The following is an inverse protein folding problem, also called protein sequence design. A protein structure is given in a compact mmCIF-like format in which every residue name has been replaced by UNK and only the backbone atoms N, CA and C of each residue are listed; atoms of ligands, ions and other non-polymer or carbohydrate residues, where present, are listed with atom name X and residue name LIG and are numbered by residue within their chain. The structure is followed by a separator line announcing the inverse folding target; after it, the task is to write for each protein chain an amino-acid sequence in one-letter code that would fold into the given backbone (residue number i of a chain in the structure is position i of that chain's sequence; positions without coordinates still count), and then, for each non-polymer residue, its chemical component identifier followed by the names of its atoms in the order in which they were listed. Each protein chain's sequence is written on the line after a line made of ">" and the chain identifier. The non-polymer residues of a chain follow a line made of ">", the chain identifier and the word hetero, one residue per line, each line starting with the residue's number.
data_IF_450412531710
#
_entry.id   IF_450412531710
#
_cell.length_a   1.000
_cell.length_b   1.000
_cell.length_c   1.000
_cell.angle_alpha   90.00
_cell.angle_beta   90.00
_cell.angle_gamma   90.00
#
_symmetry.space_group_name_H-M   'P 1'
#
loop_
_entity.id
_entity.type
_entity.pdbx_description
1 polymer ?
#
# COMPACT_ATOMS: atom_id res chain seq x y z
N UNK A 1 22.58 -27.24 -9.95
CA UNK A 1 21.78 -26.66 -10.36
C UNK A 1 21.21 -25.09 -9.51
N UNK A 2 21.95 -24.18 -9.27
CA UNK A 2 21.72 -23.53 -8.22
C UNK A 2 20.40 -22.50 -8.93
N UNK A 3 18.96 -21.86 -8.25
CA UNK A 3 18.05 -21.88 -9.08
C UNK A 3 18.60 -20.00 -9.03
N UNK A 4 18.74 -19.93 -10.14
CA UNK A 4 18.98 -18.13 -10.21
C UNK A 4 17.93 -17.68 -9.62
N UNK A 5 18.82 -16.68 -8.58
CA UNK A 5 17.73 -15.85 -7.56
C UNK A 5 17.57 -14.65 -8.73
N UNK A 6 16.08 -14.58 -8.86
CA UNK A 6 15.64 -13.46 -9.62
C UNK A 6 15.92 -12.22 -8.63
N UNK A 7 16.41 -11.58 -8.95
CA UNK A 7 17.45 -10.29 -8.66
C UNK A 7 15.92 -9.54 -8.13
N UNK A 8 15.55 -9.64 -6.87
CA UNK A 8 14.49 -8.87 -5.79
C UNK A 8 15.07 -7.65 -5.94
N UNK A 9 15.33 -6.49 -6.28
CA UNK A 9 16.28 -5.65 -5.74
C UNK A 9 15.20 -4.64 -4.68
N UNK A 10 15.89 -4.55 -3.51
CA UNK A 10 15.46 -3.83 -1.91
C UNK A 10 14.74 -2.45 -2.67
N UNK A 11 13.71 -2.06 -2.11
CA UNK A 11 12.93 -0.62 -1.93
C UNK A 11 13.31 -0.46 -0.71
N UNK A 12 13.76 1.16 -0.89
CA UNK A 12 13.81 1.30 0.34
C UNK A 12 12.82 2.29 0.60
N UNK A 13 11.71 2.35 1.84
CA UNK A 13 10.53 3.40 1.65
C UNK A 13 10.27 4.05 3.04
N UNK A 14 9.86 4.50 2.83
CA UNK A 14 9.17 5.33 4.54
C UNK A 14 7.55 4.74 4.63
N UNK A 15 7.59 4.17 5.66
CA UNK A 15 6.71 3.85 6.87
C UNK A 15 5.07 4.51 6.68
N UNK A 16 4.24 4.16 5.99
CA UNK A 16 3.01 4.68 6.58
C UNK A 16 2.28 4.58 7.53
N UNK A 17 2.20 4.26 8.60
CA UNK A 17 1.55 3.20 9.96
C UNK A 17 -0.58 3.64 9.25
N UNK A 18 -0.98 2.61 9.47
CA UNK A 18 -2.67 2.63 9.43
C UNK A 18 -3.12 2.08 10.26
N UNK A 19 -3.57 2.76 11.77
CA UNK A 19 -4.36 2.12 12.84
C UNK A 19 -5.68 1.22 12.78
N UNK A 20 -6.18 2.00 11.86
CA UNK A 20 -7.57 1.65 11.58
C UNK A 20 -8.22 0.92 10.64
N UNK A 21 -7.35 0.41 9.68
CA UNK A 21 -7.55 0.51 8.18
C UNK A 21 -6.51 -0.35 7.67
N UNK A 22 -7.07 -0.75 6.27
CA UNK A 22 -6.18 -1.25 4.99
C UNK A 22 -6.33 -1.42 4.23
N UNK A 23 -5.18 -1.14 3.57
CA UNK A 23 -5.09 -0.42 2.05
C UNK A 23 -4.81 -1.56 1.23
N UNK A 24 -5.46 -2.57 0.08
CA UNK A 24 -5.57 -3.39 -1.02
C UNK A 24 -4.88 -2.94 -1.98
N UNK A 25 -3.63 -3.81 -2.46
CA UNK A 25 -3.28 -3.95 -4.30
C UNK A 25 -4.26 -3.50 -5.30
N UNK A 26 -4.50 -1.74 -5.70
CA UNK A 26 -5.73 -1.52 -6.25
C UNK A 26 -6.31 -1.05 -6.19
N UNK A 27 -6.69 -0.57 -4.45
CA UNK A 27 -7.81 0.65 -4.29
C UNK A 27 -6.42 1.78 -4.37
N UNK A 28 -7.88 2.83 -3.79
CA UNK A 28 -7.26 4.19 -3.69
C UNK A 28 -7.60 5.23 -2.95
N UNK A 29 -7.50 5.84 -1.59
CA UNK A 29 -7.97 5.94 -0.71
C UNK A 29 -7.50 7.38 -0.02
N UNK A 30 -8.45 8.23 -0.08
CA UNK A 30 -7.71 9.16 0.86
C UNK A 30 -7.38 8.93 2.45
N UNK A 31 -6.18 9.64 2.87
CA UNK A 31 -5.14 9.56 4.07
C UNK A 31 -5.56 11.44 4.83
N UNK A 32 -5.96 11.26 5.73
CA UNK A 32 -5.42 12.32 6.56
C UNK A 32 -4.07 12.99 6.74
N UNK A 33 -3.65 13.87 7.34
CA UNK A 33 -2.21 14.45 7.23
C UNK A 33 -2.41 15.50 8.09
N UNK A 34 -3.72 15.46 9.24
CA UNK A 34 -3.28 16.05 10.40
C UNK A 34 -2.84 15.39 11.41
N UNK A 35 -2.74 13.87 11.02
CA UNK A 35 -1.86 12.62 11.69
C UNK A 35 -0.16 12.89 11.12
N UNK A 36 0.28 13.22 12.40
CA UNK A 36 1.86 13.32 12.03
C UNK A 36 2.48 12.19 11.79
N UNK A 37 2.29 11.18 12.04
CA UNK A 37 3.33 10.03 11.16
C UNK A 37 2.74 9.97 9.88
N UNK A 38 1.34 9.76 9.52
CA UNK A 38 0.87 9.79 7.95
C UNK A 38 1.54 11.37 7.32
N UNK A 39 1.66 12.39 8.27
CA UNK A 39 2.57 12.98 6.97
C UNK A 39 3.22 13.14 6.93
N UNK A 40 4.41 12.80 8.27
CA UNK A 40 5.77 12.43 8.08
C UNK A 40 6.38 11.47 6.87
N UNK A 41 5.50 10.62 7.02
CA UNK A 41 5.94 9.44 5.40
C UNK A 41 5.65 9.65 4.43
N UNK A 42 4.51 11.10 4.10
CA UNK A 42 4.27 11.45 3.11
C UNK A 42 5.37 12.75 2.54
N UNK A 43 5.76 13.66 3.21
CA UNK A 43 6.49 14.07 3.28
C UNK A 43 8.06 13.94 2.92
N UNK A 44 8.49 12.65 3.71
CA UNK A 44 9.60 11.70 3.69
C UNK A 44 9.30 11.10 2.08
N UNK A 45 8.73 10.35 1.57
CA UNK A 45 8.37 10.29 0.18
C UNK A 45 8.67 11.46 -0.60
N UNK A 46 7.98 12.57 -0.51
CA UNK A 46 7.97 13.33 -1.94
C UNK A 46 9.78 14.32 -1.86
N UNK A 47 10.10 13.95 -0.54
CA UNK A 47 11.98 14.17 -0.47
C UNK A 47 12.37 13.67 -0.77
N UNK A 48 12.35 12.03 -1.13
CA UNK A 48 13.05 10.84 -1.65
C UNK A 48 12.93 11.09 -3.27
N UNK A 49 11.79 11.67 -3.82
CA UNK A 49 11.18 11.74 -5.44
C UNK A 49 11.65 12.78 -5.72
N UNK A 50 12.18 13.44 -5.10
CA UNK A 50 13.15 14.92 -5.62
C UNK A 50 14.61 14.46 -6.33
N UNK A 51 15.01 13.16 -5.96
CA UNK A 51 16.39 12.57 -6.43
C UNK A 51 16.08 11.30 -7.44
N UNK A 52 14.74 11.34 -7.51
CA UNK A 52 14.69 9.88 -8.41
C UNK A 52 13.28 10.32 -9.06
N UNK A 53 13.38 10.19 -10.77
CA UNK A 53 12.54 10.07 -11.36
C UNK A 53 10.99 9.27 -10.99
N UNK A 54 9.74 9.53 -10.65
CA UNK A 54 8.94 9.35 -10.57
C UNK A 54 7.86 9.89 -9.56
N UNK A 55 6.29 9.22 -9.19
CA UNK A 55 5.65 9.98 -8.39
C UNK A 55 6.27 9.23 -7.09
N UNK A 56 5.90 10.23 -5.95
CA UNK A 56 6.42 9.71 -4.04
C UNK A 56 5.76 8.77 -4.09
N UNK A 57 6.50 7.49 -3.29
CA UNK A 57 6.41 5.99 -2.73
C UNK A 57 6.66 5.88 -1.38
N UNK A 58 5.03 5.13 -0.77
CA UNK A 58 5.34 4.99 0.46
C UNK A 58 5.02 3.42 0.90
N UNK A 59 5.27 2.48 1.74
CA UNK A 59 5.22 1.66 2.49
C UNK A 59 3.90 1.48 3.36
N UNK A 60 2.57 1.37 2.85
CA UNK A 60 1.03 1.58 4.12
C UNK A 60 1.22 0.20 4.46
N UNK A 61 1.29 0.16 6.05
CA UNK A 61 1.48 -1.10 6.81
C UNK A 61 0.55 -1.20 7.85
N UNK A 62 -0.62 -1.61 7.71
CA UNK A 62 -1.52 -1.56 9.11
C UNK A 62 -0.88 -1.88 10.40
N UNK A 63 -0.83 -1.54 11.60
CA UNK A 63 -0.74 -1.73 12.93
C UNK A 63 -1.97 -2.61 13.43
N UNK A 64 -1.87 -3.28 13.69
CA UNK A 64 -2.85 -3.88 14.61
C UNK A 64 -2.68 -4.22 16.18
N UNK A 65 -3.33 -3.97 17.10
CA UNK A 65 -3.27 -3.74 18.33
C UNK A 65 -1.40 -3.33 18.63
N UNK A 66 -1.23 -2.03 17.93
CA UNK A 66 -0.35 -1.22 17.77
C UNK A 66 1.07 -1.95 16.75
N UNK A 67 1.37 -3.14 16.87
CA UNK A 67 2.29 -4.29 15.85
C UNK A 67 2.14 -3.86 14.29
N UNK A 68 2.76 -3.25 13.56
CA UNK A 68 2.82 -3.62 12.41
C UNK A 68 3.45 -5.30 11.51
N UNK A 69 2.16 -5.28 10.49
CA UNK A 69 2.12 -6.11 9.88
C UNK A 69 3.21 -6.28 9.08
N UNK A 70 3.51 -7.89 8.90
CA UNK A 70 4.72 -8.42 7.91
C UNK A 70 5.05 -7.97 6.81
N UNK A 71 3.72 -7.56 6.24
CA UNK A 71 3.33 -7.40 4.44
C UNK A 71 2.75 -5.81 4.81
N UNK A 72 3.26 -4.97 3.90
CA UNK A 72 2.38 -3.66 3.52
C UNK A 72 2.51 -3.85 2.21
N UNK A 73 1.47 -2.83 1.64
CA UNK A 73 1.26 -2.16 0.12
C UNK A 73 1.71 -1.45 0.07
N UNK A 74 2.86 -0.95 -1.50
CA UNK A 74 3.38 -0.39 -1.90
C UNK A 74 2.45 0.84 -2.09
N UNK A 75 2.46 1.90 -2.03
CA UNK A 75 0.91 3.07 -2.53
C UNK A 75 2.45 4.08 -3.04
N UNK A 76 1.64 4.27 -4.55
CA UNK A 76 1.96 6.05 -4.58
C UNK A 76 0.93 6.99 -4.07
N UNK A 77 1.86 8.25 -3.68
CA UNK A 77 1.27 9.60 -4.14
C UNK A 77 0.89 10.13 -5.03
N UNK A 78 -0.46 10.11 -5.54
CA UNK A 78 -1.42 10.33 -6.66
C UNK A 78 -1.29 12.22 -6.67
N UNK A 79 -2.00 12.79 -5.43
CA UNK A 79 -2.32 13.77 -5.22
C UNK A 79 -2.31 14.21 -3.39
N UNK A 80 -1.45 16.03 -3.13
CA UNK A 80 -1.70 15.87 -1.57
C UNK A 80 -2.59 17.25 -2.06
N UNK A 81 -3.57 18.06 -0.97
CA UNK A 81 -4.13 18.40 -1.29
C UNK A 81 -5.36 18.84 -0.25
N UNK A 82 -6.44 19.19 -0.31
CA UNK A 82 -7.28 19.28 0.99
C UNK A 82 -8.80 18.04 0.93
N UNK A 83 -8.38 17.46 1.43
CA UNK A 83 -9.88 16.84 1.98
C UNK A 83 -11.38 17.16 2.10
N UNK A 84 -12.26 16.76 1.90
CA UNK A 84 -13.76 17.01 1.67
C UNK A 84 -13.96 17.91 3.01
N UNK A 85 -13.69 17.88 4.11
CA UNK A 85 -13.76 18.38 5.70
C UNK A 85 -12.82 19.79 5.31
N UNK A 86 -12.02 19.59 4.87
CA UNK A 86 -11.12 21.00 4.19
C UNK A 86 -9.92 20.66 5.17
N UNK A 87 -9.53 19.34 5.76
CA UNK A 87 -8.41 18.94 6.58
C UNK A 87 -6.98 18.64 4.98
N UNK A 88 -5.97 18.68 5.66
CA UNK A 88 -4.71 18.36 4.87
C UNK A 88 -5.12 16.95 4.53
N UNK A 89 -4.74 16.65 3.08
CA UNK A 89 -4.87 15.33 2.79
C UNK A 89 -4.45 15.19 1.31
N UNK A 90 -4.04 13.42 1.56
CA UNK A 90 -3.28 12.68 0.31
C UNK A 90 -4.16 11.85 0.06
N UNK A 91 -3.94 12.02 -1.71
CA UNK A 91 -4.64 10.13 -2.60
C UNK A 91 -3.51 9.67 -3.04
N UNK A 92 -3.75 7.82 -2.47
CA UNK A 92 -2.82 7.66 -2.25
C UNK A 92 -3.59 6.00 -3.65
N UNK A 93 -2.69 5.85 -4.12
CA UNK A 93 -3.05 4.55 -4.83
C UNK A 93 -2.24 3.30 -4.41
N UNK A 94 -2.60 2.13 -4.11
CA UNK A 94 -1.86 1.08 -3.80
C UNK A 94 -1.86 0.59 -4.85
N UNK A 95 -0.44 -0.51 -4.73
CA UNK A 95 0.10 -0.75 -6.61
C UNK A 95 0.53 -2.26 -5.92
N UNK A 96 0.87 -2.87 -4.94
CA UNK A 96 1.78 -4.19 -4.68
C UNK A 96 1.84 -4.75 -3.43
N UNK A 97 2.17 -5.55 -3.06
CA UNK A 97 2.00 -6.25 -1.54
C UNK A 97 3.87 -6.37 -1.42
N UNK A 98 4.17 -5.86 -0.43
CA UNK A 98 5.68 -5.56 -0.18
C UNK A 98 6.09 -6.47 1.03
N UNK A 99 6.43 -7.81 1.35
CA UNK A 99 7.42 -8.08 2.79
C UNK A 99 7.97 -6.89 3.13
N UNK A 100 8.10 -6.57 4.43
CA UNK A 100 9.00 -5.34 5.38
C UNK A 100 10.28 -6.31 5.73
N UNK A 101 11.47 -5.96 5.53
CA UNK A 101 12.30 -6.37 6.09
C UNK A 101 13.10 -5.36 7.15
N UNK A 102 14.39 -5.18 7.10
CA UNK A 102 15.10 -4.46 8.41
C UNK A 102 15.06 -2.93 8.06
N UNK A 103 14.86 -1.98 9.43
CA UNK A 103 14.93 -0.60 9.25
C UNK A 103 15.92 -0.30 9.21
N UNK A 104 15.95 1.11 8.03
CA UNK A 104 17.24 2.21 7.70
C UNK A 104 16.86 3.10 7.95
N UNK A 105 17.82 4.50 7.09
CA UNK A 105 17.53 5.19 7.42
C UNK A 105 16.95 6.34 5.85
N UNK A 106 16.38 7.32 5.60
CA UNK A 106 16.10 7.54 4.91
C UNK A 106 15.38 9.18 5.12
N UNK A 107 15.14 10.17 4.00
CA UNK A 107 14.94 11.37 4.42
C UNK A 107 13.63 11.99 5.45
N UNK A 108 13.68 12.75 5.99
CA UNK A 108 12.60 13.63 6.92
C UNK A 108 12.26 12.56 8.02
N UNK A 109 11.24 12.48 8.90
CA UNK A 109 10.99 12.38 10.11
C UNK A 109 10.69 10.88 9.98
N UNK A 110 10.03 10.35 8.81
CA UNK A 110 9.36 8.99 8.88
C UNK A 110 10.20 7.74 8.94
N UNK A 111 9.42 6.82 9.91
CA UNK A 111 10.18 5.21 9.94
C UNK A 111 10.53 4.76 8.47
N UNK A 112 11.67 4.63 7.99
CA UNK A 112 12.24 4.01 6.84
C UNK A 112 12.60 2.40 6.90
N UNK A 113 12.25 1.52 6.13
CA UNK A 113 12.55 -0.01 5.69
C UNK A 113 12.98 -0.39 4.56
N UNK A 114 13.65 -1.11 4.49
CA UNK A 114 14.05 -2.04 3.15
C UNK A 114 12.58 -2.61 3.48
N UNK A 115 12.32 -3.37 1.70
CA UNK A 115 11.25 -4.22 1.63
C UNK A 115 11.29 -4.68 -0.06
N UNK A 116 11.09 -6.12 -0.19
CA UNK A 116 10.94 -6.97 -1.37
C UNK A 116 9.41 -7.38 -1.68
N UNK A 117 9.26 -6.85 -2.95
CA UNK A 117 8.16 -6.50 -3.76
C UNK A 117 7.39 -8.19 -3.44
N UNK A 118 6.77 -8.60 -3.50
CA UNK A 118 5.77 -9.55 -3.68
C UNK A 118 5.36 -9.89 -5.03
N UNK A 119 6.15 -10.96 -5.51
CA UNK A 119 5.40 -10.95 -6.89
C UNK A 119 4.17 -12.02 -6.74
N UNK A 120 2.75 -11.30 -7.59
CA UNK A 120 1.96 -11.95 -7.56
C UNK A 120 1.43 -12.21 -8.65
N UNK A 121 1.64 -13.48 -9.33
CA UNK A 121 1.77 -14.07 -10.71
C UNK A 121 -0.32 -14.63 -10.49
N UNK A 122 -0.70 -13.95 -11.23
CA UNK A 122 -2.12 -14.53 -11.65
C UNK A 122 -2.13 -14.90 -12.74
N UNK A 123 -2.67 -16.43 -12.99
CA UNK A 123 -2.99 -17.91 -13.95
C UNK A 123 -4.02 -16.63 -14.76
N UNK A 124 -3.60 -16.79 -16.45
CA UNK A 124 -4.49 -16.34 -17.25
C UNK A 124 -4.93 -17.34 -18.65
N UNK A 125 -5.55 -18.38 -18.49
CA UNK A 125 -6.75 -18.49 -17.83
C UNK A 125 -6.59 -18.77 -16.36
N UNK A 126 -7.74 -18.29 -14.89
CA UNK A 126 -8.04 -18.66 -13.60
C UNK A 126 -8.33 -20.29 -13.46
N UNK A 127 -7.71 -21.10 -13.20
CA UNK A 127 -7.92 -22.16 -12.62
C UNK A 127 -9.16 -22.02 -12.18
N UNK A 128 -9.72 -23.54 -12.90
CA UNK A 128 -11.22 -23.63 -12.68
C UNK A 128 -11.87 -23.53 -11.20
N UNK A 129 -11.32 -23.96 -10.23
CA UNK A 129 -11.61 -23.97 -9.00
C UNK A 129 -11.90 -22.22 -8.62
N UNK A 130 -10.51 -21.72 -9.12
CA UNK A 130 -10.54 -19.96 -8.45
C UNK A 130 -11.60 -19.73 -9.37
N UNK A 131 -12.00 -19.82 -10.56
CA UNK A 131 -13.15 -18.87 -11.03
C UNK A 131 -14.25 -18.98 -10.94
N UNK A 132 -14.55 -20.63 -9.92
CA UNK A 132 -16.05 -20.31 -9.54
C UNK A 132 -15.96 -20.03 -8.10
N UNK A 133 -14.78 -19.73 -7.55
CA UNK A 133 -14.82 -18.67 -6.23
C UNK A 133 -15.22 -17.62 -6.41
N UNK A 134 -14.16 -16.71 -7.95
CA UNK A 134 -14.68 -15.45 -8.02
C UNK A 134 -15.72 -14.98 -8.32
N UNK A 135 -16.62 -16.12 -9.07
CA UNK A 135 -18.52 -16.13 -9.08
C UNK A 135 -19.21 -15.93 -8.23
N UNK A 136 -18.53 -17.06 -6.72
CA UNK A 136 -19.67 -16.91 -5.86
C UNK A 136 -18.86 -16.06 -4.91
N UNK A 137 -18.07 -15.07 -4.58
CA UNK A 137 -17.88 -13.86 -4.06
C UNK A 137 -18.77 -12.84 -5.06
N UNK A 138 -18.46 -12.87 -6.17
CA UNK A 138 -19.24 -11.72 -6.74
C UNK A 138 -21.02 -12.08 -6.69
N UNK A 139 -21.49 -12.78 -6.57
CA UNK A 139 -22.65 -13.28 -6.41
C UNK A 139 -23.45 -12.47 -4.87
N UNK A 140 -22.71 -13.30 -3.88
CA UNK A 140 -22.58 -12.52 -2.58
C UNK A 140 -22.66 -11.21 -2.06
N UNK A 141 -21.11 -10.74 -2.73
CA UNK A 141 -20.94 -9.42 -2.46
C UNK A 141 -22.16 -8.77 -3.18
N UNK A 142 -22.68 -8.85 -4.39
CA UNK A 142 -23.54 -7.92 -5.29
C UNK A 142 -24.75 -8.12 -4.61
N UNK A 143 -25.10 -9.42 -4.14
CA UNK A 143 -26.42 -9.65 -3.05
C UNK A 143 -26.26 -8.55 -1.95
N UNK A 144 -25.10 -8.42 -1.11
CA UNK A 144 -25.06 -7.98 0.03
C UNK A 144 -25.07 -6.40 -0.41
N UNK A 145 -24.95 -5.89 -1.30
CA UNK A 145 -24.72 -4.05 -1.99
C UNK A 145 -26.18 -3.88 -2.07
N UNK A 146 -26.73 -4.82 -2.92
CA UNK A 146 -28.13 -4.07 -3.05
C UNK A 146 -29.01 -4.11 -2.06
N UNK A 147 -28.89 -5.06 -0.87
CA UNK A 147 -29.42 -4.92 0.14
C UNK A 147 -29.07 -3.40 1.51
N UNK A 148 -28.16 -3.02 1.45
CA UNK A 148 -27.54 -1.96 1.89
C UNK A 148 -28.03 -0.74 0.63
N UNK A 149 -28.34 -1.21 -0.20
CA UNK A 149 -29.25 0.15 -1.16
C UNK A 149 -27.69 0.56 -1.89
N UNK A 150 -27.25 -0.07 -2.17
CA UNK A 150 -26.04 0.78 -3.01
C UNK A 150 -26.48 -0.12 -4.34
#
# INVERSE_FOLDING_TARGET
>A
MAAESAAFTPLTLPVLPLDDEVVLPGMVVPLDLSDAEVRAAVEAAQAAARSEPGKPRVLLVPRIDGTHAATGVLGTVEQVGRLADGDPGALIRGRGRVRIGAGTTGPGAALWVEGTRVDETVPDPLPGQVAELVKEYKALATAWLRKRGA
#
